data_IF_644793991685
#
_entry.id   IF_644793991685
#
_cell.length_a   1.000
_cell.length_b   1.000
_cell.length_c   1.000
_cell.angle_alpha   90.00
_cell.angle_beta   90.00
_cell.angle_gamma   90.00
#
_symmetry.space_group_name_H-M   'P 1'
#
loop_
_entity.id
_entity.type
_entity.pdbx_description
1 polymer ?
#
# COMPACT_ATOMS: atom_id res chain seq x y z
N UNK A 1 7.36 6.66 -22.84
CA UNK A 1 7.91 7.23 -21.71
C UNK A 1 9.76 7.41 -21.56
N UNK A 2 10.37 8.02 -22.39
CA UNK A 2 11.82 7.65 -22.30
C UNK A 2 12.47 8.43 -21.49
N UNK A 3 11.90 9.55 -20.83
CA UNK A 3 12.69 10.23 -19.69
C UNK A 3 12.45 9.84 -18.54
N UNK A 4 11.47 9.09 -18.12
CA UNK A 4 10.90 8.35 -16.89
C UNK A 4 11.54 7.22 -16.64
N UNK A 5 11.84 6.28 -17.82
CA UNK A 5 13.08 5.06 -18.56
C UNK A 5 14.26 5.54 -17.56
N UNK A 6 14.70 6.30 -18.49
CA UNK A 6 15.70 6.92 -17.98
C UNK A 6 16.70 7.09 -16.27
N UNK A 7 15.39 7.72 -16.04
CA UNK A 7 15.58 7.68 -14.42
C UNK A 7 15.06 6.81 -13.34
N UNK A 8 14.22 5.62 -13.63
CA UNK A 8 14.50 4.31 -13.64
C UNK A 8 15.70 3.30 -13.30
N UNK A 9 16.66 3.66 -14.53
CA UNK A 9 17.79 2.97 -14.77
C UNK A 9 18.70 3.95 -13.92
N UNK A 10 18.59 5.07 -13.81
CA UNK A 10 20.02 5.65 -13.05
C UNK A 10 19.20 5.11 -11.56
N UNK A 11 18.30 5.26 -11.03
CA UNK A 11 18.03 5.00 -9.64
C UNK A 11 18.07 3.32 -9.40
N UNK A 12 18.31 2.42 -10.22
CA UNK A 12 18.84 0.74 -10.32
C UNK A 12 20.14 0.63 -10.49
N UNK A 13 20.91 1.68 -11.33
CA UNK A 13 22.45 1.59 -11.39
C UNK A 13 22.50 1.48 -10.21
N UNK A 14 22.44 3.15 -9.88
CA UNK A 14 22.81 3.53 -8.01
C UNK A 14 22.25 2.46 -6.73
N UNK A 15 21.40 1.43 -7.03
CA UNK A 15 21.19 0.27 -6.49
C UNK A 15 22.79 -0.73 -6.32
N UNK A 16 22.98 -0.37 -7.52
CA UNK A 16 24.04 -2.19 -8.07
C UNK A 16 25.55 -1.44 -7.60
N UNK A 17 25.78 -0.11 -7.19
CA UNK A 17 27.14 0.31 -7.50
C UNK A 17 27.49 0.50 -5.59
N UNK A 18 28.83 0.17 -5.96
CA UNK A 18 29.52 0.25 -4.25
C UNK A 18 29.67 1.34 -3.84
N UNK A 19 29.58 2.69 -4.18
CA UNK A 19 29.64 3.63 -4.03
C UNK A 19 28.21 4.41 -4.22
N UNK A 20 27.64 4.25 -3.39
CA UNK A 20 25.87 4.38 -2.66
C UNK A 20 25.76 5.85 -2.38
N UNK A 21 25.40 6.76 -3.26
CA UNK A 21 24.90 8.23 -2.92
C UNK A 21 23.26 8.13 -2.69
N UNK A 22 23.24 7.38 -0.81
CA UNK A 22 22.39 7.79 -0.64
C UNK A 22 21.21 8.69 -1.01
N UNK A 23 21.73 10.10 -0.46
CA UNK A 23 21.33 11.02 -0.75
C UNK A 23 20.55 11.82 -1.83
N UNK A 24 21.36 11.22 -3.48
CA UNK A 24 21.08 11.44 -4.36
C UNK A 24 20.03 11.05 -4.85
N UNK A 25 20.07 8.99 -4.79
CA UNK A 25 19.35 8.52 -4.69
C UNK A 25 17.91 8.40 -4.60
N UNK A 26 17.83 9.11 -2.95
CA UNK A 26 16.43 9.25 -2.64
C UNK A 26 15.91 10.46 -3.06
N UNK A 27 16.60 11.16 -3.63
CA UNK A 27 16.14 12.61 -4.13
C UNK A 27 15.75 11.89 -5.30
N UNK A 28 16.28 11.38 -6.32
CA UNK A 28 15.89 11.51 -7.55
C UNK A 28 15.01 10.46 -7.75
N UNK A 29 14.49 9.10 -6.80
CA UNK A 29 13.51 8.33 -6.54
C UNK A 29 12.71 8.64 -6.07
N UNK A 30 11.92 10.22 -5.24
CA UNK A 30 11.08 11.02 -4.31
C UNK A 30 10.27 11.83 -5.61
N UNK A 31 11.08 12.39 -6.62
CA UNK A 31 11.03 13.42 -7.59
C UNK A 31 10.57 12.10 -8.78
N UNK A 32 10.79 11.24 -8.94
CA UNK A 32 10.15 10.12 -10.17
C UNK A 32 9.03 9.57 -9.56
N UNK A 33 8.42 9.22 -8.39
CA UNK A 33 7.64 8.91 -7.74
C UNK A 33 6.43 9.57 -7.75
N UNK A 34 7.03 11.21 -7.48
CA UNK A 34 5.96 12.29 -7.40
C UNK A 34 5.38 12.62 -9.03
N UNK A 35 6.06 12.63 -9.74
CA UNK A 35 5.69 12.84 -11.05
C UNK A 35 5.06 11.61 -11.76
N UNK A 36 5.33 10.21 -11.50
CA UNK A 36 4.59 8.77 -11.81
C UNK A 36 3.30 9.21 -11.00
N UNK A 37 3.24 9.70 -9.79
CA UNK A 37 2.12 9.38 -9.22
C UNK A 37 0.87 10.96 -9.89
N UNK A 38 1.43 11.56 -10.51
CA UNK A 38 0.57 12.98 -10.95
C UNK A 38 0.28 12.60 -12.42
N UNK A 39 0.91 11.28 -13.17
CA UNK A 39 0.69 11.20 -14.28
C UNK A 39 -0.40 9.98 -14.42
N UNK A 40 -0.05 9.23 -13.36
CA UNK A 40 -1.07 8.23 -12.94
C UNK A 40 -2.47 8.90 -12.50
N UNK A 41 -2.47 9.90 -11.80
CA UNK A 41 -4.02 10.73 -11.31
C UNK A 41 -4.32 11.34 -12.86
N UNK A 42 -3.61 11.34 -13.67
CA UNK A 42 -4.17 12.35 -14.81
C UNK A 42 -4.79 11.13 -15.90
N UNK A 43 -4.25 9.66 -15.92
CA UNK A 43 -4.63 8.52 -16.49
C UNK A 43 -5.68 8.11 -16.16
N UNK A 44 -7.21 8.93 -16.33
CA UNK A 44 -8.80 8.38 -15.78
C UNK A 44 -9.16 7.36 -16.89
N UNK A 45 -8.24 7.15 -17.74
CA UNK A 45 -9.12 6.12 -19.39
C UNK A 45 -8.16 5.13 -18.86
N UNK A 46 -8.77 3.68 -19.34
CA UNK A 46 -8.22 2.57 -19.20
C UNK A 46 -7.09 2.53 -20.23
N UNK A 47 -6.99 3.28 -21.56
CA UNK A 47 -5.93 3.01 -22.48
C UNK A 47 -4.82 3.92 -21.80
N UNK A 48 -5.17 4.37 -21.56
CA UNK A 48 -3.91 5.40 -20.77
C UNK A 48 -3.37 4.89 -19.62
N UNK A 49 -4.04 4.22 -18.92
CA UNK A 49 -3.81 3.86 -17.46
C UNK A 49 -3.14 2.63 -17.96
N UNK A 50 -3.71 1.36 -18.80
CA UNK A 50 -2.74 0.45 -19.28
C UNK A 50 -1.47 0.50 -19.99
N UNK A 51 -1.49 1.41 -20.46
CA UNK A 51 0.24 1.91 -21.16
C UNK A 51 0.56 2.18 -20.44
N UNK A 52 0.66 2.97 -19.32
CA UNK A 52 1.34 3.12 -17.92
C UNK A 52 1.28 1.68 -16.57
N UNK A 53 0.74 0.94 -17.06
CA UNK A 53 0.46 0.04 -15.95
C UNK A 53 1.45 -1.35 -17.13
N UNK A 54 1.62 -1.24 -18.09
CA UNK A 54 2.73 -2.33 -19.20
C UNK A 54 4.00 -1.45 -19.10
N UNK A 55 4.14 -0.30 -18.92
CA UNK A 55 5.36 0.21 -18.79
C UNK A 55 5.93 -0.15 -17.05
N UNK A 56 5.37 0.35 -16.44
CA UNK A 56 5.85 -0.01 -14.88
C UNK A 56 5.96 -1.55 -14.41
N UNK A 57 5.18 -2.49 -14.88
CA UNK A 57 5.01 -3.48 -14.47
C UNK A 57 5.47 -4.37 -15.98
N UNK A 58 6.65 -5.57 -15.36
CA UNK A 58 7.24 -6.10 -14.43
C UNK A 58 8.11 -5.10 -14.44
N UNK A 59 8.81 -4.45 -14.76
CA UNK A 59 10.50 -3.70 -14.80
C UNK A 59 10.52 -2.91 -13.91
N UNK A 60 9.97 -1.95 -13.43
CA UNK A 60 10.24 -0.94 -12.46
C UNK A 60 9.53 -1.71 -10.93
N UNK A 61 8.69 -2.25 -10.60
CA UNK A 61 8.57 -2.51 -9.42
C UNK A 61 9.14 -2.83 -8.72
N UNK A 62 10.21 -4.35 -8.86
CA UNK A 62 11.47 -4.21 -8.18
C UNK A 62 12.15 -2.88 -7.68
N UNK A 63 12.01 -2.14 -8.12
CA UNK A 63 13.36 -0.74 -7.58
C UNK A 63 12.26 -0.17 -6.50
N UNK A 64 11.07 0.12 -6.43
CA UNK A 64 10.03 0.45 -5.64
C UNK A 64 9.93 -0.29 -4.53
N UNK A 65 9.81 -1.90 -4.45
CA UNK A 65 10.21 -2.51 -3.81
C UNK A 65 11.60 -2.28 -2.87
N UNK A 66 12.06 -2.73 -3.65
CA UNK A 66 13.76 -2.26 -2.52
C UNK A 66 13.69 -1.05 -2.21
N UNK A 67 13.65 0.22 -2.50
CA UNK A 67 13.64 1.37 -1.72
C UNK A 67 12.64 1.72 -0.49
N UNK A 68 11.45 0.61 -0.29
CA UNK A 68 10.57 1.32 0.83
C UNK A 68 11.17 -0.11 1.24
N UNK A 69 12.65 -1.42 1.01
CA UNK A 69 13.47 -1.56 1.99
C UNK A 69 14.18 -1.59 2.88
N UNK A 70 14.88 -0.64 1.48
CA UNK A 70 16.15 0.09 2.32
C UNK A 70 15.94 1.72 3.15
N UNK A 71 14.85 2.04 2.68
CA UNK A 71 14.27 3.40 3.34
C UNK A 71 12.85 3.05 4.47
N UNK A 72 12.79 2.14 4.98
CA UNK A 72 11.17 1.94 5.73
C UNK A 72 11.20 3.18 6.37
N UNK A 73 12.46 3.27 7.40
CA UNK A 73 12.57 4.26 8.81
C UNK A 73 12.67 5.76 7.99
N UNK A 74 12.89 6.02 6.60
CA UNK A 74 12.40 7.27 6.02
C UNK A 74 10.77 7.71 5.04
N UNK A 75 10.19 8.58 5.62
CA UNK A 75 8.87 8.78 5.34
C UNK A 75 9.12 9.55 4.23
N UNK A 76 10.27 10.60 4.08
CA UNK A 76 10.37 11.27 3.22
C UNK A 76 10.50 10.52 1.73
N UNK A 77 10.92 9.30 1.92
CA UNK A 77 10.84 8.52 0.88
C UNK A 77 10.15 7.26 0.62
N UNK A 78 9.59 6.30 2.05
CA UNK A 78 8.59 5.78 1.77
C UNK A 78 7.10 6.45 1.32
N UNK A 79 6.86 7.68 1.69
CA UNK A 79 5.44 8.09 1.83
C UNK A 79 4.86 8.27 0.64
N UNK A 80 5.93 8.99 -0.39
CA UNK A 80 5.63 8.83 -2.44
C UNK A 80 5.72 7.81 -2.80
N UNK A 81 6.43 6.78 -2.54
CA UNK A 81 6.19 5.36 -3.22
C UNK A 81 4.61 4.35 -2.47
N UNK A 82 4.39 4.43 -1.34
CA UNK A 82 3.20 3.89 -1.08
C UNK A 82 2.49 4.71 -1.45
N UNK A 83 2.12 6.33 -1.72
CA UNK A 83 0.81 7.31 -2.39
C UNK A 83 1.21 6.66 -3.85
N UNK A 84 2.39 6.42 -4.38
CA UNK A 84 2.30 5.97 -5.99
C UNK A 84 1.71 4.81 -5.71
N UNK A 85 1.71 3.40 -5.36
CA UNK A 85 1.19 2.38 -5.09
C UNK A 85 -0.23 2.34 -5.17
N UNK A 86 -0.94 3.45 -3.63
CA UNK A 86 -1.97 3.51 -3.59
C UNK A 86 -2.66 4.14 -4.92
N UNK A 87 -2.70 5.39 -5.38
CA UNK A 87 -2.99 6.00 -6.94
C UNK A 87 -2.94 4.60 -8.02
N UNK A 88 -1.90 3.53 -8.22
CA UNK A 88 -2.44 2.78 -9.00
C UNK A 88 -3.08 1.43 -8.90
N UNK A 89 -3.38 1.45 -7.20
CA UNK A 89 -4.79 0.00 -7.55
C UNK A 89 -6.03 1.15 -6.82
N UNK A 90 -6.43 2.61 -7.05
CA UNK A 90 -7.51 3.09 -7.06
C UNK A 90 -7.87 2.99 -8.56
N UNK A 91 -9.19 2.49 -8.38
CA UNK A 91 -10.00 2.29 -9.72
C UNK A 91 -10.68 3.84 -9.85
N UNK A 92 -10.20 4.89 -9.95
CA UNK A 92 -10.77 6.11 -10.54
C UNK A 92 -11.24 6.28 -12.02
N UNK A 93 -13.07 6.50 -11.40
CA UNK A 93 -13.54 6.21 -13.28
C UNK A 93 -13.48 5.25 -14.26
N UNK A 94 -13.19 4.39 -13.27
CA UNK A 94 -13.66 2.57 -13.96
C UNK A 94 -12.24 2.64 -14.71
N UNK A 95 -10.78 3.27 -14.57
CA UNK A 95 -9.95 2.97 -15.65
C UNK A 95 -9.60 1.47 -15.14
N UNK A 96 -9.83 0.78 -14.34
CA UNK A 96 -8.92 -0.63 -13.96
C UNK A 96 -10.13 -1.23 -14.57
N UNK A 97 -10.64 -1.37 -15.93
CA UNK A 97 -11.68 -1.97 -16.12
C UNK A 97 -10.71 -3.27 -17.13
N UNK A 98 -10.19 -4.29 -16.47
CA UNK A 98 -9.73 -5.15 -17.55
C UNK A 98 -10.12 -6.39 -17.83
N UNK A 99 -9.77 -6.92 -19.42
CA UNK A 99 -10.52 -7.70 -20.15
C UNK A 99 -10.91 -8.65 -18.67
N UNK A 100 -11.68 -9.61 -19.10
CA UNK A 100 -12.13 -11.16 -18.46
C UNK A 100 -11.21 -11.56 -18.59
N UNK A 101 -10.24 -12.02 -19.51
CA UNK A 101 -9.05 -12.97 -19.73
C UNK A 101 -7.61 -12.38 -19.62
N UNK A 102 -7.82 -11.33 -18.97
CA UNK A 102 -6.57 -10.15 -18.67
C UNK A 102 -6.02 -10.61 -17.29
N UNK A 103 -4.58 -10.75 -16.96
CA UNK A 103 -3.95 -11.28 -15.43
C UNK A 103 -3.59 -9.72 -14.78
N UNK A 104 -4.17 -9.14 -15.48
CA UNK A 104 -3.14 -7.68 -15.18
C UNK A 104 -4.32 -7.40 -13.70
N UNK A 105 -5.32 -7.43 -13.59
CA UNK A 105 -5.85 -7.15 -12.18
C UNK A 105 -4.92 -8.11 -11.19
N UNK A 106 -4.97 -9.45 -11.35
CA UNK A 106 -4.28 -10.57 -10.63
C UNK A 106 -3.21 -9.71 -10.00
N UNK A 107 -2.18 -9.23 -11.27
CA UNK A 107 -0.69 -9.20 -11.55
C UNK A 107 -0.86 -7.84 -10.52
N UNK A 108 -1.24 -6.33 -10.40
CA UNK A 108 -1.60 -5.42 -9.60
C UNK A 108 -1.72 -5.87 -8.69
N UNK A 109 -2.46 -6.68 -8.30
CA UNK A 109 -2.95 -6.84 -6.51
C UNK A 109 -1.45 -7.79 -6.36
N UNK A 110 -1.28 -8.47 -6.64
CA UNK A 110 0.00 -9.19 -6.12
C UNK A 110 1.31 -8.21 -5.96
N UNK A 111 1.33 -7.74 -6.97
CA UNK A 111 2.48 -6.09 -6.34
C UNK A 111 2.09 -5.42 -5.21
N UNK A 112 0.87 -5.01 -5.20
CA UNK A 112 0.15 -4.47 -3.67
C UNK A 112 0.40 -5.28 -2.58
N UNK A 113 -0.30 -6.43 -2.90
CA UNK A 113 0.21 -7.66 -1.74
C UNK A 113 1.51 -7.12 -0.96
N UNK A 114 2.46 -7.56 -2.07
CA UNK A 114 4.03 -7.30 -1.76
C UNK A 114 4.56 -6.59 -1.23
N UNK A 115 4.34 -4.69 -1.60
CA UNK A 115 4.64 -3.67 -1.22
C UNK A 115 3.85 -3.24 0.39
N UNK A 116 2.21 -4.09 0.72
CA UNK A 116 2.07 -3.88 2.20
C UNK A 116 2.71 -4.79 2.86
N UNK A 117 2.99 -5.93 2.40
CA UNK A 117 3.98 -7.04 3.13
C UNK A 117 5.06 -6.22 3.66
N UNK A 118 5.85 -5.97 2.69
CA UNK A 118 7.30 -5.63 2.59
C UNK A 118 7.35 -4.52 4.19
N UNK A 119 6.61 -3.16 3.65
CA UNK A 119 6.83 -1.77 4.00
C UNK A 119 6.37 -2.40 5.60
N UNK A 120 4.89 -3.24 5.59
CA UNK A 120 4.33 -3.35 6.87
C UNK A 120 5.35 -4.04 7.89
N UNK A 121 5.73 -5.57 7.60
CA UNK A 121 7.11 -5.96 8.59
C UNK A 121 7.79 -5.14 8.91
N UNK A 122 8.65 -4.15 7.86
CA UNK A 122 9.53 -3.50 8.01
C UNK A 122 9.44 -2.61 8.84
N UNK A 123 8.26 -1.94 8.84
CA UNK A 123 8.13 -1.07 10.04
C UNK A 123 7.76 -1.42 11.16
N UNK A 124 7.46 -2.40 11.56
CA UNK A 124 6.89 -3.25 12.69
C UNK A 124 8.10 -3.28 13.30
N UNK A 125 9.32 -3.31 12.66
CA UNK A 125 10.77 -3.73 13.35
C UNK A 125 11.21 -2.68 13.67
N UNK A 126 10.62 -1.02 13.73
CA UNK A 126 10.86 -0.10 13.90
C UNK A 126 10.68 0.12 15.55
N UNK A 127 11.66 0.27 16.54
CA UNK A 127 11.64 0.21 17.70
C UNK A 127 11.08 1.49 18.12
N UNK A 128 11.31 1.73 19.46
CA UNK A 128 10.14 2.97 20.53
C UNK A 128 10.79 4.12 20.06
N UNK A 129 9.43 4.80 19.04
CA UNK A 129 9.43 6.20 18.22
C UNK A 129 8.74 7.39 19.66
N UNK A 130 9.48 8.44 19.79
CA UNK A 130 8.78 9.95 20.17
C UNK A 130 7.52 9.86 20.01
N UNK A 131 6.47 9.97 20.82
CA UNK A 131 5.06 10.21 20.35
C UNK A 131 4.80 11.65 19.45
N UNK A 132 5.49 12.42 19.42
CA UNK A 132 5.61 13.79 18.69
C UNK A 132 6.27 13.27 17.28
N UNK A 133 6.60 12.43 16.95
CA UNK A 133 7.07 11.73 15.38
C UNK A 133 6.92 10.37 14.99
N UNK A 134 5.71 9.57 16.20
CA UNK A 134 4.88 8.60 15.82
C UNK A 134 4.34 8.91 14.46
N UNK A 135 3.42 9.73 14.52
CA UNK A 135 2.44 10.01 13.19
C UNK A 135 3.24 10.02 11.78
N UNK A 136 4.69 10.82 11.64
CA UNK A 136 5.15 10.91 10.82
C UNK A 136 5.75 10.00 10.73
N UNK A 137 6.59 9.17 11.31
CA UNK A 137 7.74 7.94 10.93
C UNK A 137 6.64 6.65 10.67
N UNK A 138 5.45 6.96 11.85
CA UNK A 138 4.88 5.28 11.79
C UNK A 138 3.73 5.17 10.88
N UNK A 139 2.78 5.92 11.45
CA UNK A 139 1.22 5.91 11.54
C UNK A 139 0.46 6.22 10.39
N UNK A 140 1.45 7.44 9.94
CA UNK A 140 0.73 7.73 8.33
C UNK A 140 1.08 6.98 7.39
N UNK A 141 2.21 6.08 7.56
CA UNK A 141 2.70 4.84 6.38
C UNK A 141 1.64 3.73 6.34
N UNK A 142 1.40 3.87 7.80
CA UNK A 142 0.13 2.45 7.81
C UNK A 142 -1.23 3.01 7.15
N UNK A 143 -1.31 4.36 7.54
CA UNK A 143 -2.85 4.66 6.93
C UNK A 143 -2.84 4.35 5.63
N UNK A 144 -1.39 4.76 5.19
CA UNK A 144 -1.43 4.59 3.55
C UNK A 144 -1.78 2.98 3.24
N UNK A 145 -1.09 2.49 4.08
CA UNK A 145 -1.52 0.75 3.57
C UNK A 145 -2.82 0.82 3.70
N UNK A 146 -3.28 1.12 4.62
CA UNK A 146 -4.86 0.98 4.96
C UNK A 146 -5.88 1.38 3.99
N UNK A 147 -5.87 2.60 3.22
CA UNK A 147 -6.04 3.23 2.21
C UNK A 147 -6.14 2.45 0.83
N UNK A 148 -4.86 1.61 0.45
CA UNK A 148 -4.43 1.12 -0.42
C UNK A 148 -5.13 -0.06 -0.42
N UNK A 149 -5.19 -1.11 0.59
CA UNK A 149 -6.02 -2.10 0.55
C UNK A 149 -7.17 -1.97 0.22
N UNK A 150 -8.01 -1.39 0.91
CA UNK A 150 -9.27 -0.62 0.84
C UNK A 150 -9.84 -0.54 -0.56
N UNK A 151 -8.71 0.49 -1.22
CA UNK A 151 -9.02 0.22 -2.14
C UNK A 151 -8.71 -0.66 -4.05
N UNK A 152 -8.01 -1.31 -3.38
CA UNK A 152 -7.82 -2.58 -3.84
C UNK A 152 -8.69 -4.10 -3.77
N UNK A 153 -9.41 -3.99 -2.55
CA UNK A 153 -10.35 -4.76 -2.43
C UNK A 153 -11.84 -4.38 -2.88
N UNK A 154 -11.90 -2.77 -2.81
CA UNK A 154 -13.11 -2.60 -3.04
C UNK A 154 -13.11 -2.05 -4.98
N UNK A 155 -12.12 -2.26 -5.75
CA UNK A 155 -11.94 -1.97 -6.62
C UNK A 155 -12.57 -2.44 -8.16
N UNK A 156 -12.93 -3.81 -7.59
CA UNK A 156 -14.09 -4.36 -8.57
C UNK A 156 -13.02 -4.86 -9.82
N UNK A 157 -11.77 -5.07 -9.89
CA UNK A 157 -10.88 -5.41 -10.59
C UNK A 157 -10.10 -6.47 -10.63
N UNK A 158 -9.91 -7.63 -9.53
CA UNK A 158 -9.84 -8.93 -9.08
C UNK A 158 -11.11 -9.39 -9.11
N UNK A 159 -10.61 -10.96 -8.87
CA UNK A 159 -11.68 -11.89 -8.43
C UNK A 159 -10.59 -12.47 -7.81
N UNK A 160 -11.26 -11.97 -6.18
CA UNK A 160 -10.05 -12.73 -4.81
C UNK A 160 -10.27 -13.93 -5.05
N UNK A 161 -11.50 -14.87 -5.21
CA UNK A 161 -11.63 -16.39 -5.33
C UNK A 161 -9.93 -17.61 -6.06
N UNK A 162 -9.70 -16.61 -7.29
CA UNK A 162 -8.63 -17.12 -7.48
C UNK A 162 -7.37 -17.36 -6.89
N UNK A 163 -7.11 -16.56 -6.07
CA UNK A 163 -5.87 -16.74 -5.72
C UNK A 163 -5.87 -18.08 -4.31
N UNK A 164 -7.15 -18.26 -3.69
CA UNK A 164 -7.08 -19.47 -3.03
C UNK A 164 -7.23 -20.66 -3.85
N UNK A 165 -7.67 -20.58 -5.59
CA UNK A 165 -7.80 -21.82 -6.27
C UNK A 165 -6.26 -21.82 -6.90
N UNK A 166 -5.73 -21.01 -7.05
CA UNK A 166 -4.23 -21.58 -7.45
C UNK A 166 -3.24 -21.25 -6.03
N UNK A 167 -3.65 -21.39 -5.14
CA UNK A 167 -2.66 -21.35 -3.93
C UNK A 167 -1.53 -20.32 -3.82
N UNK A 168 -1.75 -18.94 -4.40
CA UNK A 168 -1.48 -17.53 -4.14
C UNK A 168 -2.04 -16.93 -3.08
N UNK A 169 -0.69 -17.14 -2.25
CA UNK A 169 -1.34 -16.31 -0.46
C UNK A 169 -0.99 -14.94 -0.59
N UNK A 170 -1.40 -14.27 -1.90
CA UNK A 170 -1.06 -12.73 -1.97
C UNK A 170 -2.24 -11.90 -1.14
N UNK A 171 -3.56 -12.92 -1.15
CA UNK A 171 -4.32 -11.84 -0.75
C UNK A 171 -4.32 -11.97 0.96
N UNK A 172 -4.09 -13.63 1.28
CA UNK A 172 -3.86 -13.63 2.56
C UNK A 172 -2.81 -13.03 3.32
N UNK A 173 -1.19 -13.15 2.80
CA UNK A 173 -0.62 -12.35 3.35
C UNK A 173 -0.88 -10.49 3.67
N UNK A 174 -1.21 -10.23 2.50
CA UNK A 174 -1.73 -7.96 3.03
C UNK A 174 -2.98 -8.56 4.00
N UNK A 175 -3.78 -9.75 4.34
CA UNK A 175 -4.96 -9.03 5.58
C UNK A 175 -4.09 -9.48 6.74
N UNK A 176 -3.06 -10.30 6.55
CA UNK A 176 -2.09 -10.54 7.95
C UNK A 176 -1.31 -9.50 8.23
N UNK A 177 -0.84 -9.17 6.81
CA UNK A 177 0.41 -7.73 7.38
C UNK A 177 -1.10 -6.24 7.65
N UNK A 178 -2.18 -6.44 7.47
CA UNK A 178 -3.26 -5.67 8.34
C UNK A 178 -3.46 -6.04 9.68
N UNK A 179 -3.86 -7.09 9.44
CA UNK A 179 -3.58 -7.36 11.71
C UNK A 179 -2.86 -7.03 12.35
N UNK A 180 -1.57 -7.67 11.70
CA UNK A 180 -0.03 -7.18 12.56
C UNK A 180 -0.18 -5.67 12.56
N UNK A 181 -0.38 -4.88 11.29
CA UNK A 181 -0.27 -3.32 11.89
C UNK A 181 -1.31 -3.14 12.42
N UNK A 182 -2.88 -3.69 12.68
CA UNK A 182 -3.92 -2.90 13.36
C UNK A 182 -2.87 -3.04 14.91
N UNK A 183 -2.91 -4.33 15.45
CA UNK A 183 -2.54 -4.39 16.51
C UNK A 183 -1.17 -3.98 17.10
N UNK A 184 -0.65 -2.96 16.18
CA UNK A 184 0.45 -2.34 16.71
C UNK A 184 -0.06 -0.60 16.99
N UNK A 185 -0.92 -0.45 16.64
CA UNK A 185 -1.55 0.97 17.02
C UNK A 185 -2.10 0.79 18.18
N UNK A 186 -1.82 1.90 19.23
CA UNK A 186 -2.69 2.22 20.62
C UNK A 186 -4.48 2.59 20.59
N UNK A 187 -5.24 2.43 20.66
CA UNK A 187 -6.62 2.58 20.69
C UNK A 187 -6.66 3.89 20.57
N UNK A 188 -5.92 5.10 21.26
CA UNK A 188 -5.69 6.35 21.53
C UNK A 188 -5.43 6.82 20.41
N UNK A 189 -4.07 6.40 19.48
CA UNK A 189 -3.78 7.09 18.12
C UNK A 189 -4.38 7.05 17.15
N UNK A 190 -6.11 6.09 17.37
CA UNK A 190 -6.70 5.83 16.25
C UNK A 190 -8.00 6.86 16.32
N UNK A 191 -7.72 7.64 17.53
CA UNK A 191 -8.75 8.70 18.08
C UNK A 191 -8.30 10.01 17.77
N UNK A 192 -7.38 10.17 17.87
CA UNK A 192 -6.07 11.43 17.89
C UNK A 192 -5.79 12.17 16.56
N UNK A 193 -5.87 10.87 15.48
CA UNK A 193 -5.41 10.83 14.00
C UNK A 193 -6.33 10.98 13.21
N UNK A 194 -7.14 11.53 12.86
CA UNK A 194 -8.09 11.88 12.11
C UNK A 194 -8.15 11.07 10.66
N UNK A 195 -6.74 10.65 9.93
CA UNK A 195 -6.30 10.81 9.16
C UNK A 195 -6.47 8.59 8.91
N UNK A 196 -5.55 8.41 10.10
CA UNK A 196 -5.38 7.05 10.37
C UNK A 196 -7.28 6.68 10.46
N UNK A 197 -7.69 6.87 11.40
CA UNK A 197 -8.82 6.87 11.96
C UNK A 197 -10.15 6.60 10.30
N UNK A 198 -9.77 7.57 9.66
CA UNK A 198 -10.64 7.07 8.29
C UNK A 198 -10.50 6.15 7.82
N UNK A 199 -8.93 5.88 7.32
CA UNK A 199 -8.70 4.83 6.26
C UNK A 199 -8.73 3.62 6.93
N UNK A 200 -8.72 3.58 8.43
CA UNK A 200 -8.82 2.04 8.92
C UNK A 200 -10.52 1.98 8.82
N UNK A 201 -11.50 2.40 9.55
CA UNK A 201 -12.89 2.32 9.46
C UNK A 201 -13.47 2.37 7.62
N UNK A 202 -12.93 2.84 6.83
CA UNK A 202 -13.14 2.86 5.39
C UNK A 202 -12.54 1.50 5.50
N UNK A 203 -11.36 0.76 5.22
CA UNK A 203 -11.31 -0.49 5.25
C UNK A 203 -11.84 -1.68 6.06
N UNK A 204 -12.41 -1.41 7.10
CA UNK A 204 -13.18 -1.73 7.71
C UNK A 204 -14.40 -2.27 7.59
N UNK A 205 -15.20 -0.89 7.23
CA UNK A 205 -16.46 -1.16 6.47
C UNK A 205 -16.12 -2.51 5.11
N UNK A 206 -15.51 -1.92 4.57
CA UNK A 206 -15.30 -3.27 3.28
C UNK A 206 -15.13 -4.42 3.14
N UNK A 207 -14.08 -4.62 5.19
CA UNK A 207 -14.27 -6.01 5.21
C UNK A 207 -14.74 -6.44 5.91
N UNK A 208 -15.95 -6.05 6.52
CA UNK A 208 -17.07 -6.68 7.13
C UNK A 208 -18.20 -6.82 5.93
N UNK A 209 -18.22 -5.87 4.81
CA UNK A 209 -19.11 -5.78 4.15
C UNK A 209 -18.80 -7.50 3.12
N UNK A 210 -17.52 -7.31 2.12
CA UNK A 210 -17.25 -8.38 1.56
C UNK A 210 -16.16 -9.62 1.71
N UNK A 211 -15.70 -9.02 2.93
CA UNK A 211 -14.71 -10.22 3.29
C UNK A 211 -15.24 -10.82 4.83
N UNK A 212 -16.51 -11.11 5.19
CA UNK A 212 -16.83 -11.55 6.56
C UNK A 212 -16.25 -12.52 7.16
N UNK A 213 -16.16 -13.55 6.13
CA UNK A 213 -15.20 -15.07 6.36
C UNK A 213 -13.81 -14.42 7.31
N UNK A 214 -13.46 -13.88 6.62
CA UNK A 214 -11.39 -13.51 7.38
C UNK A 214 -11.98 -12.71 8.61
N UNK A 215 -12.99 -11.68 8.61
CA UNK A 215 -12.99 -11.38 10.03
C UNK A 215 -13.49 -12.55 11.08
N UNK A 216 -15.28 -13.31 10.51
CA UNK A 216 -14.94 -14.34 11.26
C UNK A 216 -14.47 -15.23 11.69
N UNK A 217 -12.91 -15.31 11.13
CA UNK A 217 -11.82 -16.19 11.12
C UNK A 217 -10.60 -15.22 11.70
N UNK A 218 -10.62 -14.41 12.64
CA UNK A 218 -9.91 -13.71 13.69
C UNK A 218 -9.97 -14.35 14.90
N UNK A 219 -8.32 -14.48 15.24
CA UNK A 219 -7.95 -14.72 16.46
C UNK A 219 -9.52 -13.91 17.81
N UNK A 220 -9.50 -14.58 18.92
CA UNK A 220 -11.16 -13.61 19.43
C UNK A 220 -9.97 -12.24 20.31
N UNK A 221 -9.09 -11.93 20.77
CA UNK A 221 -8.13 -10.78 21.12
C UNK A 221 -8.14 -9.83 20.07
N UNK A 222 -8.17 -10.53 18.49
CA UNK A 222 -8.17 -9.14 17.28
C UNK A 222 -9.62 -8.81 16.91
N UNK A 223 -10.37 -9.53 17.51
CA UNK A 223 -11.68 -9.64 17.03
C UNK A 223 -12.06 -8.16 18.25
N UNK A 224 -12.08 -8.66 19.56
CA UNK A 224 -11.92 -7.18 20.76
C UNK A 224 -11.57 -6.14 20.82
N UNK A 225 -10.49 -6.28 20.23
CA UNK A 225 -9.91 -5.12 19.59
C UNK A 225 -10.52 -4.22 18.56
N UNK A 226 -11.33 -4.78 17.17
CA UNK A 226 -11.63 -3.93 16.63
C UNK A 226 -13.33 -3.72 17.21
N UNK A 227 -13.50 -4.72 17.74
CA UNK A 227 -14.70 -4.26 18.68
C UNK A 227 -15.04 -2.60 19.79
N UNK A 228 -13.67 -3.09 20.25
CA UNK A 228 -13.10 -1.80 21.37
C UNK A 228 -12.68 -1.00 20.47
N UNK A 229 -12.39 -0.68 19.34
CA UNK A 229 -12.16 0.39 18.67
C UNK A 229 -13.25 1.01 17.66
N UNK A 230 -14.40 0.31 17.47
CA UNK A 230 -15.64 1.00 17.34
C UNK A 230 -16.56 1.37 18.28
N UNK A 231 -16.42 0.70 19.82
CA UNK A 231 -17.25 1.36 21.35
C UNK A 231 -16.75 2.74 21.24
N UNK A 232 -15.45 2.78 21.16
CA UNK A 232 -15.01 4.00 21.62
C UNK A 232 -14.58 5.18 20.25
N UNK A 233 -14.69 5.09 19.07
CA UNK A 233 -15.12 5.60 17.73
C UNK A 233 -16.41 6.15 17.77
N UNK A 234 -17.53 5.19 18.11
CA UNK A 234 -18.69 5.72 18.28
C UNK A 234 -18.84 6.68 19.40
N UNK A 235 -18.29 6.46 20.70
CA UNK A 235 -18.29 7.41 22.54
C UNK A 235 -17.88 8.79 22.03
N UNK A 236 -16.50 8.57 20.79
CA UNK A 236 -15.73 9.94 20.33
C UNK A 236 -16.96 11.23 19.62
N UNK A 237 -17.75 10.76 18.61
CA UNK A 237 -18.81 11.15 18.37
C UNK A 237 -19.86 11.74 19.02
#
# INVERSE_FOLDING_TARGET
MLPLTAAFEAVAQMFSTNSFNEQEAKRTLVGLVRDLRGIAFAFNAKTSFMMLFEWIYPSYMPILQRAIELWYHDPACTTPVLKLMAELVHNRSQRLQFDVSSPNGILLFRETSKMITMYGNRILTLGEVPKDQVYALKLKGISICFSMLKAALSGSYVNFGVFRLYGDDALDNALQTFIKLLLSIPHSDLLDYPKLSQSYYSLLEVLTQDHMNFIASLEPHVIMYILSSISEGLTAL
#
